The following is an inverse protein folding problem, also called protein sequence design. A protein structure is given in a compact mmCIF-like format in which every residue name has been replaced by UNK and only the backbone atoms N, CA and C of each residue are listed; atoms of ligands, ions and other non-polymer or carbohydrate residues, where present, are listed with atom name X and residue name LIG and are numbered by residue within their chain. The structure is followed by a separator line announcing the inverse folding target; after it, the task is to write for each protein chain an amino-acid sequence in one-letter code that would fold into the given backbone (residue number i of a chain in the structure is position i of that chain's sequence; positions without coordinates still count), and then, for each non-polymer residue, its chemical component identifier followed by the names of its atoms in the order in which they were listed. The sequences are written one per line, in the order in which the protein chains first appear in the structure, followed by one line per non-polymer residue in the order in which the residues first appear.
data_IF_426275028239
#
_entry.id   IF_426275028239
#
_cell.length_a   1.000
_cell.length_b   1.000
_cell.length_c   1.000
_cell.angle_alpha   90.00
_cell.angle_beta   90.00
_cell.angle_gamma   90.00
#
_symmetry.space_group_name_H-M   'P 1'
#
loop_
_entity.id
_entity.type
_entity.pdbx_description
1 polymer ?
#
# COMPACT_ATOMS: atom_id res chain seq x y z
N UNK A 1 8.38 -13.72 23.81
CA UNK A 1 7.52 -14.89 23.58
C UNK A 1 7.00 -14.82 25.30
N UNK A 2 6.66 -14.04 25.93
CA UNK A 2 6.27 -13.99 27.40
C UNK A 2 4.59 -13.84 27.54
N UNK A 3 4.54 -12.91 27.25
CA UNK A 3 3.55 -12.14 26.85
C UNK A 3 2.11 -12.42 25.64
N UNK A 4 2.94 -13.18 24.67
CA UNK A 4 2.04 -13.82 23.80
C UNK A 4 1.80 -15.67 24.74
N UNK A 5 2.71 -15.99 25.16
CA UNK A 5 2.14 -17.32 26.12
C UNK A 5 1.53 -17.49 26.90
N UNK A 6 1.68 -15.99 27.60
CA UNK A 6 0.35 -16.01 29.13
C UNK A 6 -0.79 -15.82 28.57
N UNK A 7 -1.09 -15.67 27.50
CA UNK A 7 -2.34 -15.66 26.55
C UNK A 7 -3.42 -16.45 25.94
N UNK A 8 -2.29 -17.60 25.96
CA UNK A 8 -2.62 -18.78 24.87
C UNK A 8 -3.19 -19.97 25.94
N UNK A 9 -4.14 -21.04 25.13
CA UNK A 9 -4.29 -21.72 26.29
C UNK A 9 -3.25 -23.02 26.21
N UNK A 10 -3.45 -23.62 27.40
CA UNK A 10 -2.37 -24.80 27.64
C UNK A 10 -2.54 -25.75 26.81
N UNK A 11 -3.60 -26.25 25.99
CA UNK A 11 -3.96 -27.54 25.07
C UNK A 11 -4.46 -26.53 24.14
N UNK A 12 -4.20 -27.02 22.81
CA UNK A 12 -4.36 -26.06 21.72
C UNK A 12 -4.11 -27.22 20.39
N UNK A 13 -4.66 -27.13 19.30
CA UNK A 13 -4.22 -28.17 18.17
C UNK A 13 -2.96 -27.13 17.81
N UNK A 14 -2.19 -28.22 16.54
CA UNK A 14 -0.58 -27.95 16.58
C UNK A 14 -0.81 -26.63 15.76
N UNK A 15 -1.67 -26.67 14.68
CA UNK A 15 -2.04 -25.82 13.85
C UNK A 15 -2.96 -24.45 14.08
N UNK A 16 -3.05 -24.32 15.38
CA UNK A 16 -3.99 -23.20 15.94
C UNK A 16 -3.37 -21.69 15.08
N UNK A 17 -3.91 -20.99 14.58
CA UNK A 17 -3.60 -19.70 14.87
C UNK A 17 -3.71 -18.85 15.89
N UNK A 18 -2.49 -18.67 16.56
CA UNK A 18 -1.94 -18.07 17.39
C UNK A 18 -2.37 -16.84 17.75
N UNK A 19 -2.22 -15.80 16.42
CA UNK A 19 -1.86 -14.24 16.43
C UNK A 19 -2.81 -14.52 14.81
N UNK A 20 -3.65 -12.78 14.96
CA UNK A 20 -3.72 -12.42 13.98
C UNK A 20 -2.87 -10.66 13.77
N UNK A 21 -2.52 -10.69 13.21
CA UNK A 21 -1.45 -9.31 12.46
C UNK A 21 -2.61 -8.51 11.80
N UNK A 22 -2.46 -7.22 12.16
CA UNK A 22 -3.25 -6.14 11.59
C UNK A 22 -2.31 -4.99 11.22
N UNK A 23 -2.39 -4.77 10.41
CA UNK A 23 -1.60 -3.32 9.44
C UNK A 23 -2.40 -2.70 9.62
N UNK A 24 -2.60 -1.26 10.06
CA UNK A 24 -3.36 -0.32 9.81
C UNK A 24 -2.39 1.00 9.18
N UNK A 25 -2.86 1.86 8.16
CA UNK A 25 -1.86 2.47 7.47
C UNK A 25 -2.59 3.28 6.80
N UNK A 26 -2.33 4.53 6.08
CA UNK A 26 -3.09 5.37 5.46
C UNK A 26 -2.00 5.89 4.06
N UNK A 27 -2.71 5.85 2.85
CA UNK A 27 -1.75 6.41 1.67
C UNK A 27 -0.43 7.36 2.00
N UNK A 28 0.53 7.26 1.42
CA UNK A 28 1.64 7.95 1.61
C UNK A 28 1.58 9.51 1.53
N UNK A 29 0.85 10.08 0.77
CA UNK A 29 0.26 11.53 0.39
C UNK A 29 -0.67 12.35 1.72
N UNK A 30 -1.31 11.55 2.54
CA UNK A 30 -2.09 11.74 3.47
C UNK A 30 -0.84 11.57 4.70
N UNK A 31 -0.03 10.94 4.90
CA UNK A 31 0.94 11.02 5.71
C UNK A 31 2.00 12.20 5.36
N UNK A 32 2.07 13.06 4.39
CA UNK A 32 3.40 13.54 3.72
C UNK A 32 1.99 15.29 4.58
N UNK A 33 1.14 15.13 4.61
CA UNK A 33 0.07 16.72 4.58
C UNK A 33 -0.30 16.35 5.78
N UNK A 34 -0.47 14.84 6.60
CA UNK A 34 -1.28 15.24 8.11
C UNK A 34 -0.60 15.86 8.87
N UNK A 35 -1.24 16.80 9.66
CA UNK A 35 -0.34 17.59 11.33
C UNK A 35 0.49 16.10 12.16
N UNK A 36 1.09 16.57 12.87
CA UNK A 36 1.20 15.33 14.35
C UNK A 36 0.40 15.09 15.09
N UNK A 37 -0.77 16.22 15.25
CA UNK A 37 -1.83 16.04 15.97
C UNK A 37 -3.05 14.53 15.26
N UNK A 38 -3.07 14.95 14.22
CA UNK A 38 -3.60 13.72 12.94
C UNK A 38 -3.16 12.59 12.94
N UNK A 39 -1.41 12.36 13.05
CA UNK A 39 -0.42 11.40 12.87
C UNK A 39 -1.14 10.32 14.42
N UNK A 40 -1.12 11.47 15.37
CA UNK A 40 -0.85 10.64 16.86
C UNK A 40 -2.39 10.25 16.99
N UNK A 41 -3.87 10.79 16.45
CA UNK A 41 -5.27 10.47 16.48
C UNK A 41 -4.86 9.12 15.77
N UNK A 42 -4.39 9.45 14.39
CA UNK A 42 -4.88 8.10 13.76
C UNK A 42 -4.62 6.63 14.13
N UNK A 43 -3.04 6.98 15.33
CA UNK A 43 -2.53 5.71 15.72
C UNK A 43 -3.36 5.51 17.27
N UNK A 44 -3.10 5.94 17.38
CA UNK A 44 -4.40 6.04 19.22
C UNK A 44 -5.44 5.17 18.76
N UNK A 45 -6.70 5.81 18.10
CA UNK A 45 -7.84 5.13 17.62
C UNK A 45 -7.78 4.14 16.32
N UNK A 46 -6.84 3.69 15.76
CA UNK A 46 -6.48 2.33 15.01
C UNK A 46 -6.24 1.34 16.15
N UNK A 47 -5.43 1.80 17.51
CA UNK A 47 -5.46 0.78 18.94
C UNK A 47 -6.82 0.69 19.70
N UNK A 48 -7.70 1.60 19.92
CA UNK A 48 -8.89 1.60 20.60
C UNK A 48 -9.62 1.05 19.88
N UNK A 49 -9.53 1.03 18.60
CA UNK A 49 -10.47 0.03 17.61
C UNK A 49 -10.36 -1.17 17.84
N UNK A 50 -9.19 -1.68 17.58
CA UNK A 50 -8.29 -3.46 17.89
C UNK A 50 -9.17 -3.61 19.28
N UNK A 51 -8.88 -2.67 20.49
CA UNK A 51 -9.13 -2.94 21.62
C UNK A 51 -10.80 -3.02 21.99
N UNK A 52 -11.63 -2.31 21.33
CA UNK A 52 -12.81 -2.44 21.61
C UNK A 52 -13.65 -3.45 20.73
N UNK A 53 -13.02 -3.52 19.48
CA UNK A 53 -13.53 -4.81 18.75
C UNK A 53 -13.42 -6.06 19.10
N UNK A 54 -12.19 -6.11 19.82
CA UNK A 54 -11.13 -7.39 20.26
C UNK A 54 -11.12 -8.16 21.48
N UNK A 55 -11.52 -6.79 22.89
CA UNK A 55 -10.86 -6.68 24.23
C UNK A 55 -9.41 -6.57 24.51
N UNK A 56 -8.87 -5.32 24.64
CA UNK A 56 -7.52 -5.02 25.03
C UNK A 56 -6.96 -6.27 25.71
N UNK A 57 -7.05 -7.15 26.24
CA UNK A 57 -6.50 -8.29 27.12
C UNK A 57 -6.05 -9.02 25.73
N UNK A 58 -7.11 -9.17 24.55
CA UNK A 58 -6.26 -9.81 23.56
C UNK A 58 -5.42 -9.23 22.61
N UNK A 59 -5.31 -7.83 22.51
CA UNK A 59 -4.27 -7.08 21.98
C UNK A 59 -2.89 -7.31 22.30
N UNK A 60 -1.81 -8.08 22.24
CA UNK A 60 -0.88 -7.91 22.94
C UNK A 60 0.26 -7.48 22.13
N UNK A 61 0.46 -6.75 21.37
CA UNK A 61 1.28 -5.24 21.03
C UNK A 61 1.00 -4.72 19.80
N UNK A 62 1.15 -3.56 19.78
CA UNK A 62 0.71 -2.42 18.63
C UNK A 62 1.98 -2.04 18.58
N UNK A 63 2.44 -2.39 17.55
CA UNK A 63 4.18 -1.45 17.64
C UNK A 63 3.91 -0.45 16.19
N UNK A 64 4.56 1.40 16.47
CA UNK A 64 4.23 2.08 15.22
C UNK A 64 5.47 2.06 14.64
N UNK A 65 5.41 1.87 13.13
CA UNK A 65 6.94 1.84 12.18
C UNK A 65 6.74 3.49 12.28
N UNK A 66 7.82 3.89 11.34
CA UNK A 66 8.00 5.06 11.09
C UNK A 66 9.46 5.00 10.59
N UNK A 67 10.17 4.15 10.76
CA UNK A 67 11.31 3.79 9.71
C UNK A 67 11.33 3.49 8.26
N UNK A 68 10.06 2.96 7.82
CA UNK A 68 9.61 2.53 6.74
C UNK A 68 9.36 3.38 5.71
N UNK A 69 8.64 3.37 4.30
CA UNK A 69 8.15 4.28 3.80
C UNK A 69 6.83 5.31 3.62
N UNK A 70 6.02 4.60 4.54
CA UNK A 70 4.81 4.74 5.11
C UNK A 70 4.73 4.18 6.42
N UNK A 71 4.09 5.48 7.09
CA UNK A 71 4.46 5.04 8.82
C UNK A 71 2.85 4.01 8.96
N UNK A 72 3.16 3.08 9.65
CA UNK A 72 2.28 1.72 10.18
C UNK A 72 1.87 1.39 11.37
N UNK A 73 0.82 0.94 12.14
CA UNK A 73 0.84 0.32 13.21
C UNK A 73 1.02 -1.36 12.34
N UNK A 74 1.72 -2.05 13.12
CA UNK A 74 1.36 -3.56 13.37
C UNK A 74 0.85 -4.29 14.25
N UNK A 75 -0.31 -4.61 14.96
CA UNK A 75 -1.08 -5.45 15.92
C UNK A 75 -0.90 -6.39 15.80
N UNK A 76 -0.73 -7.09 17.37
CA UNK A 76 -1.03 -8.71 16.90
C UNK A 76 -1.93 -8.86 18.25
N UNK A 77 -3.24 -9.53 17.53
CA UNK A 77 -4.14 -9.80 18.47
C UNK A 77 -4.72 -11.38 18.20
N UNK A 78 -4.88 -12.42 19.78
CA UNK A 78 -4.95 -13.41 20.22
C UNK A 78 -6.23 -13.63 19.92
N UNK A 79 -6.51 -14.45 18.51
CA UNK A 79 -8.41 -14.91 18.32
C UNK A 79 -8.30 -15.60 19.69
N UNK A 80 -8.77 -15.16 20.81
CA UNK A 80 -9.71 -15.95 22.06
C UNK A 80 -11.06 -15.32 22.26
N UNK A 81 -11.73 -16.51 21.48
CA UNK A 81 -13.40 -16.30 22.03
C UNK A 81 -13.70 -15.52 23.59
N UNK A 82 -15.01 -15.23 23.31
CA UNK A 82 -15.11 -15.08 24.94
C UNK A 82 -15.86 -16.04 25.96
N UNK A 83 -15.66 -17.31 25.57
CA UNK A 83 -15.67 -18.88 26.33
C UNK A 83 -14.56 -19.77 26.18
N UNK A 84 -12.89 -18.40 25.92
CA UNK A 84 -11.81 -19.15 26.22
C UNK A 84 -11.41 -19.85 25.10
N UNK A 85 -11.73 -20.25 24.38
CA UNK A 85 -11.21 -21.16 22.78
C UNK A 85 -10.63 -20.49 22.01
N UNK A 86 -9.58 -20.64 21.59
CA UNK A 86 -8.60 -20.37 20.30
C UNK A 86 -9.54 -20.38 18.92
N UNK A 87 -9.93 -19.43 17.98
CA UNK A 87 -11.01 -19.75 17.14
C UNK A 87 -10.52 -18.29 16.27
N UNK A 88 -9.70 -18.23 15.23
CA UNK A 88 -9.48 -17.02 14.01
C UNK A 88 -10.67 -17.11 13.25
N UNK A 89 -11.51 -18.13 13.12
CA UNK A 89 -12.55 -17.82 12.33
C UNK A 89 -13.70 -17.32 12.84
N UNK A 90 -14.08 -17.41 14.32
CA UNK A 90 -15.27 -17.04 14.72
C UNK A 90 -14.49 -15.32 15.10
N UNK A 91 -13.47 -15.01 15.44
CA UNK A 91 -13.33 -14.33 15.68
C UNK A 91 -12.69 -13.07 14.36
N UNK A 92 -12.07 -13.16 12.92
CA UNK A 92 -12.22 -12.37 12.19
C UNK A 92 -13.74 -12.84 11.66
N UNK A 93 -14.45 -13.82 11.50
CA UNK A 93 -15.66 -14.29 10.97
C UNK A 93 -15.38 -14.38 9.42
N UNK A 94 -16.49 -14.26 9.03
CA UNK A 94 -17.00 -14.12 7.39
C UNK A 94 -16.46 -13.25 6.29
N UNK A 95 -16.80 -13.35 5.18
CA UNK A 95 -16.59 -11.94 4.31
C UNK A 95 -17.69 -10.61 4.60
N UNK A 96 -18.68 -10.89 5.33
CA UNK A 96 -19.39 -10.08 5.35
C UNK A 96 -19.24 -9.15 6.67
N UNK A 97 -18.88 -10.34 7.76
CA UNK A 97 -18.09 -9.14 8.62
C UNK A 97 -16.82 -7.84 8.50
N UNK A 98 -15.63 -8.92 7.79
CA UNK A 98 -14.69 -8.38 7.32
C UNK A 98 -14.98 -7.33 6.96
N UNK A 99 -15.81 -7.09 5.79
CA UNK A 99 -16.24 -5.59 5.02
C UNK A 99 -17.08 -4.81 5.65
N UNK A 100 -17.42 -5.27 6.97
CA UNK A 100 -18.07 -4.05 7.83
C UNK A 100 -17.31 -3.48 8.88
N UNK A 101 -16.18 -4.90 9.27
CA UNK A 101 -14.90 -4.16 9.50
C UNK A 101 -14.29 -3.05 9.21
N UNK A 102 -13.88 -2.93 7.65
CA UNK A 102 -13.31 -1.70 6.80
C UNK A 102 -14.40 -0.60 7.38
N UNK A 103 -15.65 -0.55 7.20
CA UNK A 103 -16.56 -0.06 7.03
C UNK A 103 -16.25 1.46 8.62
N UNK A 104 -16.68 0.24 9.60
CA UNK A 104 -16.43 0.70 11.11
C UNK A 104 -14.81 1.41 11.10
N UNK A 105 -14.26 0.39 10.85
CA UNK A 105 -12.74 1.54 11.07
C UNK A 105 -12.60 2.67 10.57
N UNK A 106 -13.25 2.97 8.98
CA UNK A 106 -12.87 3.84 8.50
C UNK A 106 -13.92 5.26 9.10
N UNK A 107 -15.07 4.96 9.50
CA UNK A 107 -16.13 5.50 10.54
C UNK A 107 -15.05 6.33 11.55
N UNK A 108 -14.55 5.32 12.16
CA UNK A 108 -13.75 5.88 13.31
C UNK A 108 -12.55 6.61 13.13
N UNK A 109 -12.06 7.20 12.07
CA UNK A 109 -10.88 7.62 11.26
C UNK A 109 -11.23 8.73 10.24
N UNK A 110 -12.37 8.90 10.11
CA UNK A 110 -13.52 9.54 9.12
C UNK A 110 -13.40 11.26 9.15
N UNK A 111 -12.83 11.95 10.49
CA UNK A 111 -12.52 13.30 10.69
C UNK A 111 -11.60 13.53 10.90
N UNK A 112 -10.12 12.23 10.24
CA UNK A 112 -9.18 12.80 9.52
C UNK A 112 -8.75 12.83 8.03
N UNK A 113 -10.53 12.90 7.75
CA UNK A 113 -10.35 12.95 6.01
C UNK A 113 -9.73 11.68 5.36
N UNK A 114 -9.91 11.09 6.34
CA UNK A 114 -9.63 9.26 5.39
C UNK A 114 -11.43 8.64 5.24
N UNK A 115 -11.11 8.28 3.90
CA UNK A 115 -12.10 7.71 3.15
C UNK A 115 -11.57 6.21 3.41
N UNK A 116 -13.33 5.65 3.66
CA UNK A 116 -13.30 3.73 3.14
C UNK A 116 -12.70 3.29 1.96
N UNK A 117 -11.94 2.35 1.67
CA UNK A 117 -11.66 1.62 0.13
C UNK A 117 -12.84 1.41 -0.12
N UNK A 118 -13.22 0.86 -1.31
CA UNK A 118 -13.73 0.59 -2.30
C UNK A 118 -14.85 -0.84 -1.92
N UNK A 119 -15.84 -0.64 -1.30
CA UNK A 119 -16.52 -1.42 -1.19
C UNK A 119 -16.97 -2.63 -2.02
N UNK A 120 -16.88 -3.81 -2.07
CA UNK A 120 -16.56 -5.10 -2.97
C UNK A 120 -15.68 -4.44 -4.00
N UNK A 121 -14.31 -3.90 -3.68
CA UNK A 121 -13.16 -4.01 -4.26
C UNK A 121 -13.00 -6.06 -5.17
N UNK A 122 -12.42 -5.42 -6.18
CA UNK A 122 -11.80 -6.34 -6.85
C UNK A 122 -9.79 -6.78 -6.79
N UNK A 123 -9.46 -5.62 -6.30
CA UNK A 123 -7.83 -5.37 -5.63
C UNK A 123 -7.72 -6.49 -5.24
N UNK A 124 -6.40 -7.07 -5.49
CA UNK A 124 -5.66 -8.62 -5.08
C UNK A 124 -4.55 -8.44 -4.28
N UNK A 125 -4.44 -8.13 -2.69
CA UNK A 125 -3.41 -8.03 -1.97
C UNK A 125 -1.85 -8.91 -2.80
N UNK A 126 -1.04 -7.94 -2.68
CA UNK A 126 0.31 -8.17 -2.75
C UNK A 126 1.06 -8.18 -2.08
N UNK A 127 2.25 -9.21 -2.10
CA UNK A 127 3.24 -9.23 -1.26
C UNK A 127 4.14 -8.04 -1.58
N UNK A 128 4.74 -7.30 -0.16
CA UNK A 128 5.55 -6.05 -0.36
C UNK A 128 6.97 -6.89 -0.97
N UNK A 129 7.69 -8.02 -0.94
CA UNK A 129 8.80 -8.69 -1.38
C UNK A 129 8.51 -8.12 -3.10
N UNK A 130 7.30 -8.87 -3.82
CA UNK A 130 7.01 -8.89 -4.78
C UNK A 130 6.64 -7.14 -5.50
N UNK A 131 6.73 -6.37 -4.74
CA UNK A 131 6.72 -4.93 -4.88
C UNK A 131 7.28 -4.43 -4.90
N UNK A 132 8.61 -4.73 -4.08
CA UNK A 132 10.33 -3.97 -4.29
C UNK A 132 10.99 -4.83 -4.80
N UNK A 133 10.58 -6.22 -5.31
CA UNK A 133 11.21 -7.14 -6.07
C UNK A 133 11.14 -6.52 -7.47
N UNK A 134 10.16 -5.96 -8.23
CA UNK A 134 9.56 -5.57 -9.03
C UNK A 134 10.24 -4.48 -9.39
N UNK A 135 10.59 -3.40 -8.61
CA UNK A 135 11.13 -2.23 -8.49
C UNK A 135 13.31 -2.11 -8.52
N UNK A 136 13.32 -3.76 -7.81
CA UNK A 136 14.68 -3.80 -7.86
C UNK A 136 15.03 -4.47 -8.84
N UNK A 137 13.85 -5.51 -9.86
CA UNK A 137 14.40 -5.62 -10.90
C UNK A 137 14.65 -4.94 -12.45
N UNK A 138 13.60 -3.59 -11.94
CA UNK A 138 13.75 -2.92 -13.35
C UNK A 138 15.60 -2.08 -12.96
N UNK A 139 15.51 -2.06 -11.64
CA UNK A 139 16.97 -1.33 -11.52
C UNK A 139 18.39 -2.84 -11.77
N UNK A 140 18.03 -3.74 -12.27
CA UNK A 140 19.05 -5.02 -12.96
C UNK A 140 19.59 -4.32 -14.64
N UNK A 141 18.85 -3.71 -15.10
CA UNK A 141 18.89 -3.74 -16.37
C UNK A 141 20.04 -2.08 -16.50
N UNK A 142 20.64 -1.79 -15.80
CA UNK A 142 21.59 -0.71 -15.72
C UNK A 142 22.48 -0.68 -16.71
N UNK A 143 22.66 0.26 -17.89
CA UNK A 143 23.78 0.16 -18.62
C UNK A 143 25.10 -0.33 -18.39
N UNK A 144 25.59 -1.31 -18.70
CA UNK A 144 27.07 -1.24 -18.24
C UNK A 144 28.14 -0.41 -19.27
N UNK A 145 29.02 0.47 -18.36
CA UNK A 145 29.97 1.09 -19.10
C UNK A 145 31.06 0.18 -19.86
N UNK A 146 31.46 0.38 -20.69
CA UNK A 146 32.32 -0.23 -21.28
C UNK A 146 33.89 0.34 -21.40
N UNK A 147 34.71 -0.47 -21.47
CA UNK A 147 36.20 0.41 -21.62
C UNK A 147 36.75 1.41 -22.11
N UNK A 148 35.77 1.64 -23.68
CA UNK A 148 36.39 2.51 -24.46
C UNK A 148 35.15 3.92 -24.14
N UNK A 149 34.53 3.75 -23.14
CA UNK A 149 33.39 5.00 -22.62
C UNK A 149 34.61 5.95 -21.53
N UNK A 150 34.95 5.28 -21.05
CA UNK A 150 35.78 5.70 -20.04
C UNK A 150 36.79 6.50 -20.75
N UNK A 151 37.46 6.41 -21.72
CA UNK A 151 38.55 7.20 -22.80
C UNK A 151 37.80 8.82 -22.87
N UNK A 152 38.65 10.00 -22.71
CA UNK A 152 38.41 11.31 -23.22
C UNK A 152 37.99 11.37 -24.41
N UNK A 153 36.67 12.09 -24.71
CA UNK A 153 36.40 12.49 -26.24
C UNK A 153 36.94 13.32 -26.58
N UNK A 154 36.39 13.97 -28.20
CA UNK A 154 37.53 15.04 -28.77
C UNK A 154 36.05 15.94 -28.85
N UNK A 155 36.13 16.92 -28.00
CA UNK A 155 35.42 18.31 -27.90
C UNK A 155 35.74 19.93 -28.88
N UNK A 156 34.01 20.31 -28.98
CA UNK A 156 34.54 21.21 -30.08
C UNK A 156 34.88 22.85 -28.69
N UNK A 157 36.44 23.04 -29.47
CA UNK A 157 37.44 23.44 -28.66
C UNK A 157 36.94 25.20 -28.92
N UNK A 158 36.94 25.95 -27.99
CA UNK A 158 36.41 27.46 -27.89
C UNK A 158 37.20 28.52 -28.40
N UNK A 159 39.05 28.10 -28.00
CA UNK A 159 39.91 28.99 -28.49
C UNK A 159 40.69 28.37 -29.57
N UNK A 160 41.20 29.80 -30.25
CA UNK A 160 41.74 29.30 -31.04
C UNK A 160 42.55 28.25 -31.86
N UNK A 161 43.76 28.24 -30.60
CA UNK A 161 44.05 26.91 -30.53
C UNK A 161 43.47 25.72 -30.42
N UNK A 162 42.35 25.16 -29.67
CA UNK A 162 41.45 24.27 -29.62
C UNK A 162 40.68 24.00 -30.79
N UNK A 163 40.83 25.06 -31.36
CA UNK A 163 40.03 24.48 -32.93
C UNK A 163 41.45 23.93 -33.93
N UNK A 164 42.27 24.52 -33.90
CA UNK A 164 43.36 23.77 -34.82
C UNK A 164 43.57 22.46 -34.33
N UNK A 165 44.23 21.97 -32.94
CA UNK A 165 44.64 21.14 -32.53
C UNK A 165 43.64 20.20 -31.94
N UNK A 166 42.24 20.77 -31.88
CA UNK A 166 41.53 19.63 -31.08
C UNK A 166 41.56 19.82 -29.66
N UNK A 167 40.26 20.26 -29.31
CA UNK A 167 40.09 20.04 -27.60
C UNK A 167 39.80 18.26 -27.36
N UNK A 168 39.95 17.96 -26.01
CA UNK A 168 39.65 16.86 -25.70
C UNK A 168 39.25 17.04 -23.70
N UNK A 169 38.08 16.39 -23.83
CA UNK A 169 37.84 16.09 -22.76
C UNK A 169 38.20 16.11 -21.28
N UNK A 170 37.76 16.85 -20.59
CA UNK A 170 38.44 16.74 -19.07
C UNK A 170 37.83 15.52 -18.39
N UNK A 171 38.76 15.43 -17.49
CA UNK A 171 38.31 14.49 -16.62
C UNK A 171 36.71 14.56 -16.07
N UNK A 172 36.90 15.90 -15.50
CA UNK A 172 35.70 16.11 -15.32
C UNK A 172 34.24 16.47 -15.87
N UNK A 173 34.47 16.66 -17.44
CA UNK A 173 33.61 16.21 -18.67
C UNK A 173 33.28 15.14 -18.58
N UNK A 174 34.12 13.66 -18.36
CA UNK A 174 33.98 12.24 -18.71
C UNK A 174 32.90 11.95 -17.41
N UNK A 175 33.53 12.32 -16.27
CA UNK A 175 32.71 11.84 -14.74
C UNK A 175 31.22 12.47 -14.87
N UNK A 176 30.85 14.40 -15.64
CA UNK A 176 29.55 14.80 -15.64
C UNK A 176 28.75 13.41 -16.69
N UNK A 177 29.65 13.46 -18.57
CA UNK A 177 29.21 12.70 -19.36
C UNK A 177 28.34 11.28 -18.99
N UNK A 178 29.47 10.34 -17.86
CA UNK A 178 29.10 9.29 -17.43
C UNK A 178 27.85 9.16 -16.30
N UNK A 179 27.52 10.26 -15.42
CA UNK A 179 26.56 10.01 -15.17
C UNK A 179 25.32 10.95 -15.33
N UNK A 180 25.50 11.80 -16.42
CA UNK A 180 24.28 11.91 -17.20
C UNK A 180 23.82 10.82 -18.15
N UNK A 181 24.63 10.21 -18.45
CA UNK A 181 24.55 8.28 -19.39
C UNK A 181 23.47 7.72 -18.15
N UNK A 182 24.11 7.66 -17.22
CA UNK A 182 23.58 6.46 -16.02
C UNK A 182 22.51 7.56 -15.67
N UNK A 183 22.30 8.05 -15.27
CA UNK A 183 20.87 8.83 -14.96
C UNK A 183 20.00 9.18 -15.99
N UNK A 184 20.15 9.50 -17.01
CA UNK A 184 19.54 9.46 -18.32
C UNK A 184 18.57 8.35 -18.22
N UNK A 185 19.54 6.99 -18.14
CA UNK A 185 18.91 5.33 -18.93
C UNK A 185 18.09 5.25 -17.36
N UNK A 186 18.09 4.77 -16.08
CA UNK A 186 18.17 4.25 -15.39
C UNK A 186 17.17 4.64 -14.55
N UNK A 187 17.04 6.02 -14.23
CA UNK A 187 15.75 7.04 -13.50
C UNK A 187 14.42 6.44 -14.30
N UNK A 188 14.02 7.18 -15.39
CA UNK A 188 13.29 6.48 -16.20
C UNK A 188 12.72 4.58 -16.40
N UNK A 189 13.73 4.18 -16.97
CA UNK A 189 13.50 2.77 -16.60
C UNK A 189 12.86 1.70 -15.30
N UNK A 190 13.18 2.49 -14.00
CA UNK A 190 12.97 1.85 -12.65
C UNK A 190 11.72 2.72 -12.19
N UNK A 191 11.45 3.30 -12.97
CA UNK A 191 10.17 4.02 -12.73
C UNK A 191 8.95 3.55 -13.52
N UNK A 192 9.49 2.95 -14.77
CA UNK A 192 8.01 2.34 -15.47
C UNK A 192 8.28 1.08 -15.74
N UNK A 193 9.33 0.46 -15.34
CA UNK A 193 8.90 -1.28 -15.48
C UNK A 193 8.21 -2.18 -14.57
N UNK A 194 8.38 -1.50 -13.15
CA UNK A 194 7.26 -2.28 -12.19
C UNK A 194 6.13 -1.77 -12.39
N UNK A 195 6.34 -0.21 -12.58
CA UNK A 195 5.12 0.15 -11.99
C UNK A 195 4.33 -0.52 -13.10
N UNK A 196 4.45 -0.27 -14.58
CA UNK A 196 3.52 -0.45 -15.56
C UNK A 196 2.73 -1.87 -15.34
N UNK A 197 3.17 -2.78 -14.95
CA UNK A 197 2.55 -3.93 -14.78
C UNK A 197 1.97 -3.82 -13.71
N UNK A 198 2.19 -3.36 -13.02
CA UNK A 198 1.93 -2.86 -11.34
C UNK A 198 0.55 -2.03 -12.04
N UNK A 199 0.69 -0.69 -12.20
CA UNK A 199 -0.47 -0.20 -12.84
C UNK A 199 -1.73 -0.53 -13.96
N UNK A 200 -1.16 -1.32 -14.74
CA UNK A 200 -1.88 -2.08 -15.83
C UNK A 200 -2.77 -3.10 -14.88
N UNK A 201 -2.27 -4.07 -13.89
CA UNK A 201 -3.18 -4.26 -12.99
C UNK A 201 -4.01 -3.93 -12.30
N UNK A 202 -3.78 -2.70 -11.61
CA UNK A 202 -4.24 -1.98 -10.87
C UNK A 202 -6.09 -1.43 -11.67
N UNK A 203 -5.19 -0.39 -13.07
CA UNK A 203 -6.37 -0.66 -13.81
C UNK A 203 -7.40 -1.62 -14.05
N UNK A 204 -7.24 -2.73 -14.30
CA UNK A 204 -7.74 -3.91 -14.75
C UNK A 204 -8.86 -4.13 -13.29
N UNK A 205 -8.02 -4.08 -12.06
CA UNK A 205 -8.92 -4.31 -11.21
C UNK A 205 -9.94 -3.44 -10.78
N UNK A 206 -9.76 -1.94 -11.14
CA UNK A 206 -10.47 -0.80 -11.28
C UNK A 206 -12.07 -1.01 -12.00
N UNK A 207 -11.62 -1.43 -13.45
CA UNK A 207 -12.22 -1.64 -14.24
C UNK A 207 -13.50 -2.77 -13.85
N UNK A 208 -12.91 -3.82 -13.68
CA UNK A 208 -13.60 -5.38 -12.86
C UNK A 208 -14.56 -4.12 -11.43
N UNK A 209 -14.66 -4.14 -10.74
CA UNK A 209 -14.27 -2.97 -9.62
C UNK A 209 -15.69 -2.04 -10.45
N UNK A 210 -15.48 -1.36 -11.26
CA UNK A 210 -16.53 -0.58 -11.67
C UNK A 210 -17.45 -0.77 -12.58
N UNK A 211 -17.15 -1.87 -13.17
CA UNK A 211 -18.27 -3.07 -14.05
C UNK A 211 -19.07 -3.77 -13.01
N UNK A 212 -18.60 -4.30 -11.70
CA UNK A 212 -19.61 -4.94 -10.75
C UNK A 212 -20.41 -4.05 -9.91
N UNK A 213 -19.95 -2.92 -9.41
CA UNK A 213 -20.70 -1.84 -8.99
C UNK A 213 -22.15 -1.22 -10.08
N UNK A 214 -21.72 -0.96 -11.19
CA UNK A 214 -23.04 -0.62 -12.06
C UNK A 214 -23.88 -1.79 -12.43
N UNK A 215 -23.67 -3.30 -12.53
CA UNK A 215 -24.20 -4.84 -12.30
C UNK A 215 -24.90 -4.45 -11.11
N UNK A 216 -24.41 -3.56 -10.00
CA UNK A 216 -25.20 -4.16 -8.31
C UNK A 216 -26.22 -2.56 -8.44
N UNK A 217 -26.07 -1.63 -9.13
CA UNK A 217 -26.59 -1.05 -8.95
C UNK A 217 -28.06 -0.75 -10.01
N UNK A 218 -27.55 -1.14 -11.27
CA UNK A 218 -28.59 -1.51 -12.11
C UNK A 218 -29.39 -2.71 -11.43
N UNK A 219 -28.83 -3.96 -10.80
CA UNK A 219 -29.85 -4.98 -9.99
C UNK A 219 -30.74 -4.52 -9.03
N UNK A 220 -30.20 -2.90 -8.26
CA UNK A 220 -30.87 -2.35 -7.35
C UNK A 220 -32.30 -1.40 -7.72
N UNK A 221 -32.23 -0.74 -9.28
CA UNK A 221 -32.82 0.08 -9.99
C UNK A 221 -33.81 -0.78 -10.35
N UNK A 222 -33.47 -1.99 -10.97
CA UNK A 222 -34.91 -2.73 -12.02
C UNK A 222 -35.61 -2.64 -11.61
N UNK A 223 -36.38 -3.10 -10.12
CA UNK A 223 -37.56 -3.19 -9.66
C UNK A 223 -37.97 -1.66 -9.83
N UNK A 224 -37.75 -0.55 -9.65
CA UNK A 224 -37.97 0.58 -9.44
C UNK A 224 -38.39 1.43 -11.18
N UNK A 225 -38.09 0.41 -12.18
CA UNK A 225 -37.61 1.32 -13.47
C UNK A 225 -39.16 1.23 -13.99
N UNK A 226 -39.31 2.59 -14.51
CA UNK A 226 -41.00 3.10 -14.84
C UNK A 226 -42.09 3.76 -13.93
N UNK A 227 -41.01 3.37 -12.48
CA UNK A 227 -41.95 4.67 -11.17
C UNK A 227 -41.52 6.05 -11.40
N UNK A 228 -41.96 7.01 -10.68
CA UNK A 228 -42.09 8.24 -11.13
C UNK A 228 -41.37 8.23 -9.58
N UNK A 229 -40.79 9.08 -9.51
CA UNK A 229 -39.60 9.66 -8.45
C UNK A 229 -40.99 9.88 -6.69
N UNK A 230 -42.27 10.16 -6.96
CA UNK A 230 -43.09 10.18 -6.18
C UNK A 230 -44.13 8.92 -5.76
N UNK A 231 -44.27 7.64 -6.33
CA UNK A 231 -44.32 6.75 -6.73
C UNK A 231 -43.10 5.68 -5.40
N UNK A 232 -41.82 6.11 -6.33
CA UNK A 232 -40.52 5.33 -5.13
C UNK A 232 -40.43 5.82 -4.10
N UNK A 233 -40.80 7.06 -3.89
CA UNK A 233 -41.26 7.88 -2.05
C UNK A 233 -42.61 7.35 -1.33
N UNK A 234 -43.23 6.73 -2.27
CA UNK A 234 -44.08 6.34 -1.61
C UNK A 234 -43.82 4.81 -0.75
N UNK A 235 -43.21 3.98 -1.75
CA UNK A 235 -42.78 2.85 -1.72
C UNK A 235 -41.97 2.60 -0.26
N UNK A 236 -40.48 3.68 -0.39
CA UNK A 236 -39.68 3.45 0.93
C UNK A 236 -39.67 3.99 2.58
N UNK A 237 -41.56 3.99 2.25
CA UNK A 237 -42.25 5.06 3.83
C UNK A 237 -41.83 3.83 5.00
#
# INVERSE_FOLDING_TARGET
MGKLRERLPEKRRKDAVLAVEYVMSASPEWWQTASADQQREFFKRSTEWLADKYGAENVVTATIHRDELTPHLSAFVVPRTADGRLSAKEFIGNRTKMSQDQTSYAERVADLGLERGIEGSRATHQRVKTHYGAIQQAGRDVPHLTPDELKPQKVKGVSLAEKVFGAVETVEGVAQRLNAKIMGSVQPMAEKAAVSAQNERRAKELRETLAQQQKRLQALQEPFKGLSKDQVAGLIR
#
